data_IF_966090451427
#
_entry.id   IF_966090451427
#
_cell.length_a   1.000
_cell.length_b   1.000
_cell.length_c   1.000
_cell.angle_alpha   90.00
_cell.angle_beta   90.00
_cell.angle_gamma   90.00
#
_symmetry.space_group_name_H-M   'P 1'
#
loop_
_entity.id
_entity.type
_entity.pdbx_description
1 polymer ?
#
# COMPACT_ATOMS: atom_id res chain seq x y z
N UNK A 1 6.17 1.46 -11.97
CA UNK A 1 5.41 1.58 -13.40
C UNK A 1 5.80 0.72 -14.31
N UNK A 2 7.66 0.71 -14.46
CA UNK A 2 7.84 -0.19 -15.32
C UNK A 2 7.37 -1.87 -14.80
N UNK A 3 7.75 -1.98 -13.26
CA UNK A 3 7.28 -3.46 -12.78
C UNK A 3 5.89 -4.03 -13.61
N UNK A 4 4.85 -3.18 -13.73
CA UNK A 4 3.66 -3.56 -14.53
C UNK A 4 3.81 -3.45 -16.35
N UNK A 5 4.81 -3.39 -17.13
CA UNK A 5 5.13 -3.38 -18.41
C UNK A 5 4.50 -1.78 -18.77
N UNK A 6 4.16 -0.60 -17.90
CA UNK A 6 3.69 0.74 -18.47
C UNK A 6 4.85 1.39 -18.80
N UNK A 7 4.34 2.03 -19.56
CA UNK A 7 5.17 2.83 -20.93
C UNK A 7 4.66 4.30 -20.90
N UNK A 8 5.17 5.51 -20.49
CA UNK A 8 4.68 7.06 -20.36
C UNK A 8 4.33 7.38 -21.69
N UNK A 9 4.53 6.75 -22.87
CA UNK A 9 4.62 6.92 -24.72
C UNK A 9 3.60 6.35 -24.62
N UNK A 10 2.84 5.30 -24.29
CA UNK A 10 1.12 4.40 -24.25
C UNK A 10 0.29 5.48 -24.19
N UNK A 11 0.40 6.73 -23.33
CA UNK A 11 -0.76 7.35 -23.06
C UNK A 11 -1.50 6.69 -22.22
N UNK A 12 -2.96 7.15 -21.61
CA UNK A 12 -3.29 6.94 -20.41
C UNK A 12 -4.26 5.67 -20.69
N UNK A 13 -4.67 5.37 -21.93
CA UNK A 13 -5.67 4.10 -21.88
C UNK A 13 -4.48 3.00 -22.16
N UNK A 14 -3.48 2.96 -21.13
CA UNK A 14 -2.87 1.56 -21.16
C UNK A 14 -3.20 0.79 -19.82
N UNK A 15 -3.09 -0.65 -20.15
CA UNK A 15 -3.72 -1.80 -19.29
C UNK A 15 -2.07 -2.35 -18.68
N UNK A 16 -2.10 -3.18 -17.34
CA UNK A 16 -0.57 -3.55 -17.04
C UNK A 16 -0.26 -4.86 -18.68
N UNK A 17 1.27 -4.39 -19.02
CA UNK A 17 1.96 -5.63 -19.37
C UNK A 17 1.14 -5.45 -21.23
N UNK A 18 0.78 -4.17 -21.41
CA UNK A 18 -0.33 -4.17 -22.74
C UNK A 18 -1.09 -4.97 -23.29
N UNK A 19 -1.97 -5.73 -21.93
CA UNK A 19 -2.73 -6.94 -22.18
C UNK A 19 -2.37 -7.98 -22.79
N UNK A 20 -0.98 -8.33 -22.78
CA UNK A 20 -0.50 -9.24 -23.36
C UNK A 20 0.10 -10.17 -22.35
N UNK A 21 0.20 -9.93 -21.37
CA UNK A 21 0.48 -11.09 -20.16
C UNK A 21 -0.80 -11.94 -19.40
N UNK A 22 -0.75 -13.01 -19.16
CA UNK A 22 -1.57 -13.60 -18.83
C UNK A 22 -1.15 -13.39 -17.09
N UNK A 23 -1.61 -13.63 -16.51
CA UNK A 23 -1.57 -14.12 -15.08
C UNK A 23 -2.55 -13.33 -13.90
N UNK A 24 -2.39 -13.99 -12.81
CA UNK A 24 -3.68 -14.23 -11.66
C UNK A 24 -3.31 -12.94 -10.75
N UNK A 25 -2.42 -13.08 -10.24
CA UNK A 25 -1.57 -12.21 -9.04
C UNK A 25 -0.55 -11.57 -9.45
N UNK A 26 -0.85 -10.39 -9.26
CA UNK A 26 0.79 -9.27 -9.20
C UNK A 26 1.05 -9.11 -8.00
N UNK A 27 2.60 -9.18 -7.65
CA UNK A 27 3.16 -9.60 -6.34
C UNK A 27 4.63 -8.54 -5.99
N UNK A 28 4.29 -7.51 -5.18
CA UNK A 28 5.67 -6.41 -5.27
C UNK A 28 6.56 -7.09 -3.46
N UNK A 29 7.57 -6.72 -3.97
CA UNK A 29 8.91 -7.31 -2.86
C UNK A 29 9.47 -6.31 -2.79
N UNK A 30 9.92 -5.37 -1.73
CA UNK A 30 10.96 -4.88 -1.64
C UNK A 30 12.16 -4.72 -0.90
N UNK A 31 13.46 -4.58 -1.99
CA UNK A 31 14.47 -5.50 -1.91
C UNK A 31 15.55 -5.48 -0.52
N UNK A 32 14.32 -4.67 0.36
CA UNK A 32 15.04 -5.11 1.79
C UNK A 32 14.09 -5.33 2.77
N UNK A 33 13.07 -6.52 2.12
CA UNK A 33 11.87 -7.08 2.79
C UNK A 33 12.43 -8.33 3.42
N UNK A 34 12.63 -9.06 4.20
CA UNK A 34 12.53 -10.37 4.58
C UNK A 34 11.65 -11.36 5.14
N UNK A 35 11.56 -12.09 4.21
CA UNK A 35 10.80 -12.71 4.24
C UNK A 35 10.67 -14.59 3.94
N UNK A 36 9.64 -15.31 4.51
CA UNK A 36 10.44 -16.76 4.30
C UNK A 36 9.23 -17.34 2.54
N UNK A 37 9.52 -18.26 1.60
CA UNK A 37 8.84 -18.99 0.90
C UNK A 37 6.83 -19.48 1.12
N UNK A 38 7.06 -19.59 2.56
CA UNK A 38 5.65 -20.17 3.25
C UNK A 38 5.07 -18.86 3.25
N UNK A 39 5.13 -17.87 3.98
CA UNK A 39 5.19 -16.07 4.14
C UNK A 39 4.06 -15.59 2.40
N UNK A 40 4.81 -16.13 1.14
CA UNK A 40 4.61 -15.95 -0.41
C UNK A 40 3.63 -16.61 -0.54
N UNK A 41 3.52 -18.08 -0.55
CA UNK A 41 2.41 -18.75 -0.81
C UNK A 41 1.00 -18.61 0.14
N UNK A 42 1.21 -17.91 1.76
CA UNK A 42 0.06 -17.39 1.98
C UNK A 42 -0.48 -16.14 1.84
N UNK A 43 0.58 -15.33 1.21
CA UNK A 43 -0.26 -14.03 0.70
C UNK A 43 -0.67 -14.31 -0.41
N UNK A 44 -0.61 -15.14 -1.52
CA UNK A 44 -0.79 -15.41 -2.92
C UNK A 44 -2.25 -15.92 -2.44
N UNK A 45 -2.12 -17.52 -1.60
CA UNK A 45 -3.42 -17.92 -1.36
C UNK A 45 -4.74 -17.15 -0.41
N UNK A 46 -4.21 -16.02 0.55
CA UNK A 46 -5.43 -14.67 1.04
C UNK A 46 -5.74 -14.36 -0.45
N UNK A 47 -5.15 -13.93 -1.52
CA UNK A 47 -5.60 -12.83 -2.15
C UNK A 47 -7.12 -14.18 -3.23
N UNK A 48 -7.24 -15.05 -2.86
CA UNK A 48 -8.50 -16.04 -3.69
C UNK A 48 -9.86 -15.40 -2.42
N UNK A 49 -9.79 -14.84 -1.29
CA UNK A 49 -10.64 -14.91 -0.58
C UNK A 49 -11.17 -12.84 -1.03
N UNK A 50 -9.48 -12.46 -0.64
CA UNK A 50 -9.22 -10.43 -0.52
C UNK A 50 -8.57 -9.94 -1.65
N UNK A 51 -9.60 -9.37 -2.91
CA UNK A 51 -8.36 -9.06 -4.32
C UNK A 51 -7.13 -8.37 -3.75
N UNK A 52 -6.68 -7.34 -2.61
CA UNK A 52 -6.10 -6.71 -2.12
C UNK A 52 -5.64 -7.26 -1.08
N UNK A 53 -4.02 -7.85 -0.69
CA UNK A 53 -3.82 -8.46 0.21
C UNK A 53 -2.45 -7.96 0.77
N UNK A 54 -1.74 -7.44 1.74
CA UNK A 54 -0.97 -6.87 2.22
C UNK A 54 0.08 -7.69 4.09
N UNK A 55 0.59 -7.79 3.88
CA UNK A 55 1.88 -8.47 5.03
C UNK A 55 2.45 -6.83 5.94
N UNK A 56 2.43 -7.27 7.45
CA UNK A 56 3.30 -6.54 8.15
C UNK A 56 4.60 -6.24 8.19
N UNK A 57 5.19 -5.01 7.65
CA UNK A 57 6.73 -4.35 8.47
C UNK A 57 6.61 -3.73 9.62
N UNK A 58 7.56 -3.37 9.93
CA UNK A 58 8.11 -2.66 11.19
C UNK A 58 8.67 -1.30 10.59
N UNK A 59 8.45 0.04 10.60
CA UNK A 59 8.95 1.10 10.00
C UNK A 59 10.56 1.35 10.83
N UNK A 60 11.36 2.29 10.95
CA UNK A 60 12.28 2.13 11.28
C UNK A 60 12.46 2.16 12.72
N UNK A 61 11.38 3.36 13.37
CA UNK A 61 11.33 3.51 14.69
C UNK A 61 11.28 1.99 15.64
N UNK A 62 10.66 1.54 15.44
CA UNK A 62 10.30 -0.05 15.31
C UNK A 62 9.14 -0.51 16.04
N UNK A 63 8.33 0.64 16.66
CA UNK A 63 7.03 0.81 16.96
C UNK A 63 5.98 0.80 15.98
N UNK A 64 6.01 1.50 15.02
CA UNK A 64 4.55 1.41 14.67
C UNK A 64 5.18 0.38 12.81
N UNK A 65 4.02 0.34 12.22
CA UNK A 65 3.60 -0.66 11.26
C UNK A 65 3.76 0.59 10.09
N UNK A 66 4.07 0.20 8.71
CA UNK A 66 3.58 1.16 7.87
C UNK A 66 2.55 0.84 7.19
N UNK A 67 1.34 1.35 7.97
CA UNK A 67 0.63 0.96 8.43
C UNK A 67 -0.36 2.28 8.82
N UNK A 68 -1.83 2.70 8.24
CA UNK A 68 -2.67 3.69 8.53
C UNK A 68 -3.90 2.94 8.37
N UNK A 69 -5.03 3.13 9.16
CA UNK A 69 -5.79 2.40 9.67
C UNK A 69 -7.06 2.96 8.81
N UNK A 70 -7.69 4.58 8.80
CA UNK A 70 -8.35 5.37 8.29
C UNK A 70 -7.45 6.54 7.86
N UNK A 71 -8.10 7.64 7.16
CA UNK A 71 -7.78 9.08 6.66
C UNK A 71 -8.09 9.68 7.68
N UNK A 72 -7.33 9.99 9.06
CA UNK A 72 -7.63 11.11 9.92
C UNK A 72 -7.27 12.27 9.50
N UNK A 73 -7.98 13.69 8.82
CA UNK A 73 -7.87 14.24 8.24
C UNK A 73 -7.35 15.33 8.98
N UNK A 74 -8.32 15.28 10.74
CA UNK A 74 -7.90 16.03 11.80
C UNK A 74 -6.87 15.97 12.79
N UNK A 75 -6.41 14.40 12.59
CA UNK A 75 -5.12 13.95 13.25
C UNK A 75 -3.44 14.83 12.22
N UNK A 76 -4.06 14.79 11.07
CA UNK A 76 -3.08 15.15 10.24
C UNK A 76 -2.95 16.98 10.02
N UNK A 77 -3.53 17.05 10.02
CA UNK A 77 -4.24 18.77 10.41
C UNK A 77 -3.36 19.71 11.46
N UNK A 78 -3.27 18.72 12.42
CA UNK A 78 -2.11 18.88 13.82
C UNK A 78 -1.16 18.69 14.05
N UNK A 79 -0.82 17.43 13.63
CA UNK A 79 0.54 16.91 13.12
C UNK A 79 1.56 16.96 12.25
N UNK A 80 0.94 17.38 11.15
CA UNK A 80 2.02 17.26 9.87
C UNK A 80 1.87 15.39 9.07
N UNK A 81 1.24 14.66 9.58
CA UNK A 81 1.88 13.14 9.62
C UNK A 81 0.61 12.24 9.34
N UNK A 82 0.19 11.35 8.94
CA UNK A 82 -0.42 10.18 8.77
C UNK A 82 -0.13 9.44 10.59
N UNK A 83 -1.55 9.17 10.84
CA UNK A 83 -1.44 8.43 11.88
C UNK A 83 -1.04 6.57 12.01
N UNK A 84 0.03 6.45 12.10
CA UNK A 84 0.51 5.43 12.15
C UNK A 84 0.03 4.12 12.85
N UNK A 85 -0.35 3.20 12.69
CA UNK A 85 -0.71 1.91 13.48
C UNK A 85 0.55 1.03 14.27
N UNK A 86 0.34 1.12 15.40
CA UNK A 86 1.43 0.81 16.62
C UNK A 86 1.16 -0.48 16.48
N UNK A 87 2.44 -1.24 16.99
CA UNK A 87 2.37 -2.91 16.35
C UNK A 87 1.91 -3.76 18.46
N UNK A 88 1.03 -4.61 17.66
CA UNK A 88 -0.01 -5.28 18.74
C UNK A 88 -1.12 -4.43 18.55
N UNK A 89 -1.27 -3.32 17.88
CA UNK A 89 -2.70 -2.41 18.25
C UNK A 89 -3.64 -3.38 17.14
N UNK A 90 -3.44 -3.03 15.65
CA UNK A 90 -3.89 -3.68 14.90
C UNK A 90 -4.01 -5.37 14.65
N UNK A 91 -3.43 -5.88 15.36
CA UNK A 91 -3.31 -7.07 15.80
C UNK A 91 -4.35 -7.96 16.53
N UNK A 92 -5.21 -6.79 17.36
CA UNK A 92 -6.33 -6.82 18.05
C UNK A 92 -7.70 -6.76 17.36
N UNK A 93 -7.71 -6.50 16.02
CA UNK A 93 -9.06 -5.92 15.33
C UNK A 93 -9.58 -7.49 14.57
N UNK A 94 -8.22 -8.09 14.84
CA UNK A 94 -8.31 -9.97 14.04
C UNK A 94 -7.56 -9.90 12.74
N UNK A 95 -7.52 -11.37 12.44
CA UNK A 95 -6.66 -11.88 11.07
C UNK A 95 -6.45 -11.06 9.99
N UNK A 96 -7.60 -10.19 9.39
CA UNK A 96 -7.82 -9.34 8.29
C UNK A 96 -8.47 -8.58 8.45
N UNK A 97 -7.85 -7.82 8.34
CA UNK A 97 -8.22 -5.94 8.51
C UNK A 97 -8.53 -4.90 7.43
N UNK A 98 -9.37 -4.41 7.28
CA UNK A 98 -9.13 -2.94 6.00
C UNK A 98 -8.62 -2.12 6.94
N UNK A 99 -8.02 -1.62 6.06
CA UNK A 99 -6.94 -0.46 6.31
C UNK A 99 -6.86 0.97 5.23
N UNK A 100 -6.64 2.22 5.47
CA UNK A 100 -6.50 2.90 4.21
C UNK A 100 -5.14 2.80 3.33
N UNK A 101 -4.19 2.40 4.26
CA UNK A 101 -2.96 2.51 3.01
C UNK A 101 -2.13 1.16 4.38
N UNK A 102 -1.25 0.60 3.33
CA UNK A 102 -0.41 -0.08 4.02
C UNK A 102 1.09 0.37 2.70
N UNK A 103 1.82 -0.12 3.23
CA UNK A 103 2.87 -0.14 2.30
C UNK A 103 3.41 -1.05 1.50
N UNK A 104 3.41 -1.02 0.31
CA UNK A 104 3.50 -1.55 -0.50
C UNK A 104 4.71 -2.84 -0.44
N UNK A 105 5.87 -2.87 0.48
CA UNK A 105 7.22 -3.68 0.74
C UNK A 105 6.72 -4.93 0.89
N UNK A 106 5.50 -5.54 1.08
CA UNK A 106 4.97 -6.98 1.02
C UNK A 106 3.57 -7.12 0.80
N UNK A 107 3.56 -6.95 -0.49
CA UNK A 107 1.84 -6.71 -1.11
C UNK A 107 1.60 -7.97 -2.53
N UNK A 108 0.26 -7.93 -2.12
CA UNK A 108 -0.49 -8.90 -3.47
C UNK A 108 -1.35 -8.43 -3.77
N UNK A 109 -1.93 -8.22 -4.89
CA UNK A 109 -3.33 -7.86 -5.93
C UNK A 109 -3.74 -8.65 -6.91
N UNK A 110 -5.09 -9.18 -6.83
CA UNK A 110 -5.71 -9.90 -8.55
C UNK A 110 -5.58 -8.95 -9.64
N UNK A 111 -5.41 -9.50 -10.57
CA UNK A 111 -5.50 -8.79 -11.81
C UNK A 111 -6.82 -8.13 -12.05
N UNK A 112 -7.89 -8.63 -11.50
CA UNK A 112 -9.17 -7.54 -12.07
C UNK A 112 -8.78 -6.54 -11.24
N UNK A 113 -7.96 -6.35 -10.25
CA UNK A 113 -8.11 -5.17 -9.54
C UNK A 113 -7.52 -3.94 -10.28
N UNK A 114 -5.87 -4.57 -10.81
CA UNK A 114 -5.35 -3.55 -11.53
C UNK A 114 -6.29 -3.50 -12.62
N UNK A 115 -6.86 -4.20 -13.30
CA UNK A 115 -7.37 -3.82 -14.93
C UNK A 115 -9.20 -2.90 -14.62
N UNK A 116 -9.36 -2.87 -13.52
CA UNK A 116 -10.28 -1.62 -12.54
C UNK A 116 -9.93 -0.47 -12.53
N UNK A 117 -8.56 -0.26 -12.31
CA UNK A 117 -7.75 0.84 -11.48
C UNK A 117 -7.43 2.07 -13.30
N UNK A 118 -7.16 3.17 -12.66
CA UNK A 118 -7.02 3.70 -14.30
C UNK A 118 -5.77 4.77 -14.05
N UNK A 119 -5.11 4.43 -15.02
CA UNK A 119 -3.68 5.08 -14.75
C UNK A 119 -3.68 6.52 -15.13
N UNK A 120 -2.66 7.33 -14.34
CA UNK A 120 -1.31 6.24 -13.37
C UNK A 120 -1.56 5.70 -12.29
N UNK A 121 -1.35 4.72 -12.07
CA UNK A 121 -1.92 3.60 -11.16
C UNK A 121 -0.76 4.28 -10.25
N UNK A 122 0.43 4.78 -10.32
CA UNK A 122 1.41 5.58 -9.36
C UNK A 122 1.67 6.97 -9.79
N UNK A 123 1.41 7.33 -8.48
CA UNK A 123 1.37 9.01 -9.25
C UNK A 123 1.63 9.58 -7.12
N UNK A 124 2.42 10.76 -7.84
CA UNK A 124 2.82 11.74 -6.56
C UNK A 124 1.98 12.87 -6.54
N UNK A 125 0.28 12.83 -6.54
CA UNK A 125 -0.80 14.05 -6.10
C UNK A 125 0.13 14.70 -5.18
N UNK A 126 0.02 16.50 -5.26
CA UNK A 126 -0.17 17.01 -4.39
C UNK A 126 -0.86 17.38 -3.72
N UNK A 127 -0.88 17.07 -2.56
CA UNK A 127 -2.07 17.46 -1.52
C UNK A 127 -2.11 19.01 -0.59
N UNK A 128 -3.33 19.96 -0.59
CA UNK A 128 -3.33 21.12 -0.60
C UNK A 128 -4.62 20.65 0.60
N UNK A 129 -4.45 21.00 2.24
CA UNK A 129 -5.20 20.97 3.27
C UNK A 129 -5.14 22.16 4.29
N UNK A 130 -6.46 22.93 3.99
CA UNK A 130 -6.23 24.31 5.16
C UNK A 130 -6.30 23.66 6.12
N UNK A 131 -5.34 24.19 7.02
CA UNK A 131 -5.53 23.53 8.47
C UNK A 131 -6.01 24.59 9.57
N UNK A 132 -6.44 24.29 10.67
CA UNK A 132 -7.18 24.84 11.44
C UNK A 132 -6.73 26.69 11.65
N UNK A 133 -5.58 27.21 11.75
CA UNK A 133 -5.17 28.31 12.09
C UNK A 133 -4.80 29.17 10.56
N UNK A 134 -5.61 28.92 9.41
CA UNK A 134 -5.73 29.15 8.22
C UNK A 134 -4.38 28.62 7.10
N UNK A 135 -3.38 28.18 7.41
CA UNK A 135 -2.37 27.84 6.78
C UNK A 135 -2.74 26.91 5.95
N UNK A 136 -2.07 26.69 4.50
CA UNK A 136 -2.46 26.14 3.60
C UNK A 136 -1.10 25.13 3.77
N UNK A 137 -1.36 23.74 4.26
CA UNK A 137 -0.49 22.47 4.18
C UNK A 137 -0.83 21.93 3.05
N UNK A 138 0.66 21.74 2.60
CA UNK A 138 0.84 21.04 1.41
C UNK A 138 2.16 19.83 1.31
N UNK A 139 1.62 18.78 0.57
CA UNK A 139 2.56 17.68 0.46
C UNK A 139 2.26 16.93 -0.31
N UNK A 140 3.25 15.93 -0.58
CA UNK A 140 3.20 15.27 -2.11
C UNK A 140 2.69 13.91 -1.16
N UNK A 141 2.08 13.20 -1.74
CA UNK A 141 1.62 12.29 -1.50
C UNK A 141 2.67 10.86 -2.11
N UNK A 142 3.08 10.29 -1.41
CA UNK A 142 3.77 9.06 -1.53
C UNK A 142 3.28 8.23 -2.98
N UNK A 143 4.10 7.24 -3.59
CA UNK A 143 3.38 5.88 -4.72
C UNK A 143 2.45 5.20 -3.97
N UNK A 144 3.10 4.46 -2.98
CA UNK A 144 1.93 3.74 -2.25
C UNK A 144 0.77 4.18 -1.67
N UNK A 145 0.59 5.29 -1.29
CA UNK A 145 -0.18 6.28 -0.77
C UNK A 145 -1.44 6.21 -1.73
N UNK A 146 -0.93 6.73 -3.09
CA UNK A 146 -1.80 6.94 -4.10
C UNK A 146 -1.83 5.63 -4.57
N UNK A 147 -1.20 4.95 -4.83
CA UNK A 147 -1.92 3.47 -4.82
C UNK A 147 -3.06 2.54 -4.53
N UNK A 148 -3.04 3.05 -2.92
CA UNK A 148 -4.12 2.34 -2.03
C UNK A 148 -5.39 2.92 -2.06
N UNK A 149 -5.11 4.69 -2.51
CA UNK A 149 -6.24 5.49 -2.53
C UNK A 149 -7.00 4.71 -4.41
N UNK A 150 -6.25 4.37 -5.25
CA UNK A 150 -6.81 4.33 -6.43
C UNK A 150 -7.27 2.85 -6.28
N UNK A 151 -6.80 1.70 -5.32
CA UNK A 151 -7.36 0.68 -5.17
C UNK A 151 -8.92 0.73 -4.59
N UNK A 152 -8.99 1.74 -3.43
CA UNK A 152 -10.23 2.38 -2.86
C UNK A 152 -11.31 2.85 -4.08
N UNK A 153 -10.86 3.82 -4.88
CA UNK A 153 -11.16 4.24 -5.90
C UNK A 153 -11.99 3.44 -6.91
N UNK A 154 -11.39 2.31 -7.17
CA UNK A 154 -11.62 1.04 -7.93
C UNK A 154 -12.75 0.47 -7.51
N UNK A 155 -13.30 0.34 -6.27
CA UNK A 155 -13.76 -0.31 -5.39
C UNK A 155 -13.57 -1.32 -4.70
N UNK A 156 -11.92 -1.69 -4.32
CA UNK A 156 -12.12 -2.89 -3.93
C UNK A 156 -10.99 -2.28 -2.03
N UNK A 157 -11.14 -3.20 -1.02
CA UNK A 157 -10.60 -2.73 -0.35
C UNK A 157 -8.95 -3.06 0.52
N UNK A 158 -7.91 -2.47 0.88
CA UNK A 158 -7.13 -2.62 0.86
C UNK A 158 -6.65 -4.07 2.26
N UNK A 159 -6.41 -4.73 2.62
CA UNK A 159 -6.65 -5.95 3.63
C UNK A 159 -5.28 -5.91 4.00
N UNK A 160 -4.95 -5.99 5.16
CA UNK A 160 -3.58 -6.23 5.84
C UNK A 160 -3.96 -7.63 6.90
N UNK A 161 -3.17 -8.86 6.38
CA UNK A 161 -2.91 -10.13 7.16
C UNK A 161 -2.17 -9.84 8.53
N UNK A 162 -2.59 -9.56 9.70
CA UNK A 162 -2.41 -9.53 10.74
C UNK A 162 -1.16 -10.14 11.53
N UNK A 163 -1.20 -11.33 10.69
CA UNK A 163 -0.43 -12.73 11.30
C UNK A 163 0.55 -12.69 10.41
N UNK A 164 0.68 -12.18 8.64
CA UNK A 164 1.56 -12.48 8.10
C UNK A 164 2.88 -10.97 8.39
N UNK A 165 3.56 -11.55 9.12
CA UNK A 165 4.73 -10.80 9.56
C UNK A 165 6.23 -10.76 8.84
N UNK A 166 6.54 -10.32 8.32
CA UNK A 166 8.32 -9.77 7.58
C UNK A 166 9.16 -8.97 8.03
N UNK A 167 10.20 -9.55 8.12
CA UNK A 167 11.22 -8.42 8.39
C UNK A 167 11.56 -7.38 7.50
N UNK A 168 11.91 -6.07 7.96
CA UNK A 168 12.15 -5.08 7.01
C UNK A 168 13.72 -4.54 7.72
N UNK A 169 14.65 -5.03 6.35
CA UNK A 169 16.05 -4.85 6.77
C UNK A 169 16.40 -3.06 7.07
N UNK A 170 17.39 -2.80 7.59
CA UNK A 170 17.62 -1.35 8.18
C UNK A 170 19.01 -1.23 8.13
N UNK A 171 19.88 -0.42 7.24
CA UNK A 171 21.40 -0.30 8.10
C UNK A 171 21.28 1.02 8.81
N UNK A 172 22.04 0.69 10.24
CA UNK A 172 21.98 1.67 11.04
C UNK A 172 23.56 2.50 10.85
N UNK A 173 24.06 2.81 10.97
CA UNK A 173 25.18 3.75 11.20
C UNK A 173 25.19 4.33 12.42
N UNK A 174 25.83 3.82 13.33
CA UNK A 174 26.26 3.89 15.15
C UNK A 174 27.63 5.26 14.51
#
# INVERSE_FOLDING_TARGET
MKTLGLDVLRGSEQKPFGGEVEYDVWLTIDSDIVFTPEQIIELIEDTKTYPVVSGLYRMQDMVHYACVKDWDLDYFKKTGSFQFMKVGELEKEGKYVSVAYNGMGFFACRKEVLEKMTYPYFSHPLIEIEAEDGKLLRDMCSEDVAFCKNINAAGFDVIVNTTLRVGHEKTLVI
#
